data_IF_167350807111
#
_entry.id   IF_167350807111
#
_cell.length_a   1.000
_cell.length_b   1.000
_cell.length_c   1.000
_cell.angle_alpha   90.00
_cell.angle_beta   90.00
_cell.angle_gamma   90.00
#
_symmetry.space_group_name_H-M   'P 1'
#
loop_
_entity.id
_entity.type
_entity.pdbx_description
1 polymer ?
#
# COMPACT_ATOMS: atom_id res chain seq x y z
N UNK A 1 -13.31 -33.88 -31.03
CA UNK A 1 -12.25 -32.88 -30.02
C UNK A 1 -12.10 -31.90 -31.86
N UNK A 2 -12.62 -31.87 -32.93
CA UNK A 2 -12.09 -30.99 -33.63
C UNK A 2 -12.98 -29.25 -33.76
N UNK A 3 -14.11 -29.31 -33.35
CA UNK A 3 -14.67 -28.81 -33.64
C UNK A 3 -14.28 -26.97 -32.32
N UNK A 4 -13.40 -27.38 -31.36
CA UNK A 4 -13.26 -27.24 -29.86
C UNK A 4 -11.58 -25.70 -30.38
N UNK A 5 -11.07 -26.55 -31.11
CA UNK A 5 -10.03 -26.10 -31.63
C UNK A 5 -9.98 -24.67 -32.49
N UNK A 6 -10.85 -25.00 -32.84
CA UNK A 6 -11.36 -24.39 -34.50
C UNK A 6 -11.75 -22.97 -34.12
N UNK A 7 -12.74 -22.73 -32.87
CA UNK A 7 -13.23 -21.51 -32.13
C UNK A 7 -12.10 -20.90 -31.38
N UNK A 8 -11.02 -21.92 -30.81
CA UNK A 8 -10.24 -20.89 -30.46
C UNK A 8 -8.86 -20.27 -31.32
N UNK A 9 -9.37 -20.71 -32.72
CA UNK A 9 -8.05 -20.23 -33.57
C UNK A 9 -9.20 -19.18 -34.31
N UNK A 10 -10.43 -18.82 -34.26
CA UNK A 10 -10.88 -18.07 -34.66
C UNK A 10 -11.21 -16.46 -33.80
N UNK A 11 -11.01 -16.69 -32.48
CA UNK A 11 -11.09 -15.93 -31.37
C UNK A 11 -9.33 -15.60 -31.07
N UNK A 12 -8.64 -15.24 -31.92
CA UNK A 12 -7.19 -14.70 -31.65
C UNK A 12 -7.28 -12.97 -30.82
N UNK A 13 -6.60 -12.68 -30.45
CA UNK A 13 -6.69 -11.67 -29.34
C UNK A 13 -6.61 -10.14 -30.38
N UNK A 14 -7.97 -9.86 -30.43
CA UNK A 14 -8.40 -8.66 -31.27
C UNK A 14 -8.31 -7.63 -30.21
N UNK A 15 -6.72 -7.18 -30.65
CA UNK A 15 -6.31 -5.67 -29.88
C UNK A 15 -7.44 -4.70 -30.65
N UNK A 16 -7.97 -4.50 -29.70
CA UNK A 16 -8.81 -3.23 -30.14
C UNK A 16 -7.73 -2.13 -29.95
N UNK A 17 -7.71 -1.92 -31.35
CA UNK A 17 -6.96 -0.83 -31.69
C UNK A 17 -7.82 0.46 -31.41
N UNK A 18 -7.20 1.97 -30.96
CA UNK A 18 -8.04 2.49 -30.95
C UNK A 18 -8.42 3.05 -31.84
N UNK A 19 -10.33 4.26 -32.17
CA UNK A 19 -10.51 4.52 -33.43
C UNK A 19 -9.26 5.60 -33.79
N UNK A 20 -9.29 5.50 -35.12
CA UNK A 20 -8.49 6.65 -35.64
C UNK A 20 -8.95 8.14 -35.04
N UNK A 21 -9.99 8.11 -34.83
CA UNK A 21 -10.41 9.71 -34.94
C UNK A 21 -9.64 9.89 -33.18
N UNK A 22 -9.68 8.67 -32.14
CA UNK A 22 -8.89 9.11 -31.11
C UNK A 22 -7.35 9.69 -31.05
N UNK A 23 -7.00 8.71 -32.16
CA UNK A 23 -5.57 9.07 -32.30
C UNK A 23 -5.70 10.25 -32.56
N UNK A 24 -5.97 10.90 -33.59
CA UNK A 24 -5.80 12.22 -34.19
C UNK A 24 -6.35 13.23 -33.46
N UNK A 25 -6.99 13.31 -32.03
CA UNK A 25 -7.18 14.05 -31.22
C UNK A 25 -6.02 14.35 -29.93
N UNK A 26 -5.48 13.12 -30.11
CA UNK A 26 -4.01 13.14 -29.43
C UNK A 26 -3.20 13.68 -30.00
N UNK A 27 -3.05 13.67 -31.55
CA UNK A 27 -2.12 14.90 -32.60
C UNK A 27 -1.88 16.02 -31.48
N UNK A 28 -0.19 15.95 -31.29
CA UNK A 28 0.16 17.31 -30.78
C UNK A 28 0.14 18.79 -32.11
N UNK A 29 -0.57 19.74 -31.86
CA UNK A 29 -0.25 20.56 -32.47
C UNK A 29 1.16 20.97 -32.74
N UNK A 30 0.90 21.02 -34.51
CA UNK A 30 2.49 21.70 -34.62
C UNK A 30 2.93 22.96 -34.05
N UNK A 31 4.03 22.65 -33.56
CA UNK A 31 4.95 23.74 -33.11
C UNK A 31 4.69 24.96 -34.06
N UNK A 32 4.16 26.23 -33.42
CA UNK A 32 4.43 27.11 -33.89
C UNK A 32 5.74 27.89 -34.30
N UNK A 33 6.17 27.98 -35.15
CA UNK A 33 7.68 28.50 -35.71
C UNK A 33 7.58 29.83 -35.52
N UNK A 34 7.43 30.42 -34.55
CA UNK A 34 8.07 31.88 -34.00
C UNK A 34 9.56 31.68 -34.08
N UNK A 35 10.43 31.83 -34.81
CA UNK A 35 11.90 31.58 -34.66
C UNK A 35 12.25 33.26 -34.34
N UNK A 36 13.02 32.92 -33.08
CA UNK A 36 14.01 33.80 -32.82
C UNK A 36 14.76 33.04 -31.30
N UNK A 37 15.76 33.21 -32.17
CA UNK A 37 16.96 32.72 -32.04
C UNK A 37 18.02 32.67 -30.56
N UNK A 38 18.48 31.83 -29.32
CA UNK A 38 19.61 31.77 -28.78
C UNK A 38 20.03 30.31 -27.91
N UNK A 39 20.87 29.87 -29.01
CA UNK A 39 21.86 28.98 -28.52
C UNK A 39 22.34 28.62 -26.83
N UNK A 40 22.06 27.79 -26.97
CA UNK A 40 23.49 26.81 -26.09
C UNK A 40 23.25 26.39 -25.06
N UNK A 41 23.07 25.16 -24.84
CA UNK A 41 23.53 23.85 -23.48
C UNK A 41 23.36 23.36 -22.39
N UNK A 42 22.84 22.42 -22.50
CA UNK A 42 22.24 20.92 -21.84
C UNK A 42 23.45 20.68 -21.19
N UNK A 43 23.49 20.53 -19.46
CA UNK A 43 24.44 19.99 -18.81
C UNK A 43 24.23 19.52 -17.52
N UNK A 44 24.14 18.32 -16.66
CA UNK A 44 24.48 18.13 -15.50
C UNK A 44 23.33 17.65 -14.27
N UNK A 45 22.87 16.26 -14.68
CA UNK A 45 22.48 15.35 -14.17
C UNK A 45 23.10 15.81 -12.61
N UNK A 46 22.09 15.45 -11.14
CA UNK A 46 22.52 14.21 -10.37
C UNK A 46 21.52 14.48 -9.39
N UNK A 47 21.47 13.31 -8.68
CA UNK A 47 20.46 13.04 -7.83
C UNK A 47 20.95 13.53 -6.27
N UNK A 48 19.71 13.53 -5.71
CA UNK A 48 19.80 12.76 -3.85
C UNK A 48 18.32 12.49 -3.58
N UNK A 49 18.57 11.59 -2.61
CA UNK A 49 17.13 11.19 -1.73
C UNK A 49 17.54 11.79 -0.31
N UNK A 50 16.60 12.24 0.20
CA UNK A 50 16.62 12.77 1.91
C UNK A 50 15.55 12.21 2.50
N UNK A 51 15.91 10.99 2.78
CA UNK A 51 15.34 10.31 4.22
C UNK A 51 15.36 11.66 5.42
N UNK A 52 14.26 11.82 6.31
CA UNK A 52 14.48 12.31 7.75
C UNK A 52 12.86 11.99 8.44
N UNK A 53 13.03 10.69 9.27
CA UNK A 53 12.87 10.77 10.71
C UNK A 53 11.74 11.39 11.27
N UNK A 54 10.53 10.98 12.10
CA UNK A 54 10.07 11.41 12.96
C UNK A 54 10.48 11.37 14.32
N UNK A 55 10.87 12.09 14.87
CA UNK A 55 11.64 12.19 15.94
C UNK A 55 10.31 12.70 17.21
N UNK A 56 10.21 11.77 18.03
CA UNK A 56 9.59 12.22 19.02
C UNK A 56 10.21 12.62 20.60
N UNK A 57 9.78 13.56 20.87
CA UNK A 57 10.49 13.59 22.03
C UNK A 57 9.89 14.16 23.62
N UNK A 58 9.46 13.62 24.89
CA UNK A 58 8.93 13.90 25.74
C UNK A 58 10.07 14.31 26.62
N UNK A 59 10.20 15.21 27.71
CA UNK A 59 11.12 16.31 28.30
C UNK A 59 11.54 15.88 29.18
N UNK A 60 12.96 16.73 29.23
CA UNK A 60 14.27 16.65 30.26
C UNK A 60 14.85 18.19 30.14
N UNK A 61 15.09 18.46 31.34
CA UNK A 61 15.34 19.89 32.05
C UNK A 61 16.74 20.47 31.66
N UNK A 62 16.85 22.04 31.52
CA UNK A 62 17.65 22.76 31.92
C UNK A 62 18.98 22.55 30.90
N UNK A 63 19.06 23.67 30.20
CA UNK A 63 20.43 24.44 29.87
C UNK A 63 20.08 26.10 29.27
N UNK A 64 20.49 26.96 30.44
CA UNK A 64 20.62 28.27 30.15
C UNK A 64 21.23 28.87 28.54
N UNK A 65 20.37 28.85 27.54
CA UNK A 65 21.26 29.43 26.01
C UNK A 65 19.99 30.21 25.87
N UNK A 66 20.78 31.59 25.44
CA UNK A 66 19.71 33.25 25.57
C UNK A 66 18.88 33.06 23.72
N UNK A 67 18.10 33.04 24.42
CA UNK A 67 16.89 33.22 23.71
C UNK A 67 16.28 34.56 22.57
N UNK A 68 17.57 33.92 21.38
CA UNK A 68 17.17 34.71 20.07
C UNK A 68 15.94 34.22 19.76
N UNK A 69 14.95 35.20 20.21
CA UNK A 69 14.11 34.52 19.55
C UNK A 69 13.52 35.57 17.90
N UNK A 70 14.44 35.13 17.65
CA UNK A 70 13.71 35.43 15.90
C UNK A 70 12.87 35.58 15.51
N UNK A 71 11.55 36.46 15.64
CA UNK A 71 10.88 36.23 15.40
C UNK A 71 10.12 35.62 14.00
N UNK A 72 9.86 34.69 14.00
CA UNK A 72 9.12 34.18 12.54
C UNK A 72 7.94 34.61 12.60
N UNK A 73 7.87 35.32 11.61
CA UNK A 73 6.68 36.08 10.73
C UNK A 73 5.80 35.55 10.58
N UNK A 74 4.41 35.63 11.04
CA UNK A 74 3.19 34.50 10.99
C UNK A 74 2.88 34.05 9.61
N UNK A 75 2.80 32.49 9.85
CA UNK A 75 2.43 31.66 8.34
C UNK A 75 1.45 31.87 8.14
N UNK A 76 1.43 32.10 6.99
CA UNK A 76 0.00 32.24 5.89
C UNK A 76 -0.69 30.74 5.68
N UNK A 77 -1.46 30.09 6.14
CA UNK A 77 -2.18 28.56 5.83
C UNK A 77 -2.80 29.13 4.93
N UNK A 78 -2.95 28.75 3.19
CA UNK A 78 -4.27 28.92 2.85
C UNK A 78 -4.79 27.82 2.78
N UNK A 79 -6.16 28.05 2.49
CA UNK A 79 -6.81 26.56 2.45
C UNK A 79 -7.91 27.05 1.16
N UNK A 80 -8.11 25.88 0.53
CA UNK A 80 -8.78 25.90 -0.68
C UNK A 80 -10.71 25.55 0.32
N UNK A 81 -11.47 26.44 0.41
CA UNK A 81 -12.72 26.30 0.68
C UNK A 81 -13.90 25.43 -0.27
N UNK A 82 -13.31 25.49 -1.76
CA UNK A 82 -14.16 25.43 -2.27
C UNK A 82 -14.33 23.90 -2.49
N UNK A 83 -15.08 22.88 -2.55
CA UNK A 83 -14.93 21.36 -3.10
C UNK A 83 -14.16 20.69 -1.40
N UNK A 84 -14.07 21.67 0.06
CA UNK A 84 -13.65 20.55 0.95
C UNK A 84 -13.98 19.56 0.96
N UNK A 85 -15.23 19.27 1.38
CA UNK A 85 -16.64 18.14 2.17
C UNK A 85 -16.60 17.26 0.49
N UNK A 86 -16.67 17.81 -0.45
CA UNK A 86 -16.68 16.40 -1.78
C UNK A 86 -15.19 15.96 -1.53
N UNK A 87 -13.96 16.56 -1.47
CA UNK A 87 -12.92 16.05 -1.30
C UNK A 87 -12.20 15.29 -0.33
N UNK A 88 -13.15 15.66 0.92
CA UNK A 88 -13.32 14.91 2.23
C UNK A 88 -13.94 13.87 1.63
N UNK A 89 -15.39 13.78 1.54
CA UNK A 89 -16.02 12.69 1.48
C UNK A 89 -15.21 11.28 0.34
N UNK A 90 -14.87 11.82 -0.70
CA UNK A 90 -14.08 11.08 -1.99
C UNK A 90 -12.69 10.34 -1.15
N UNK A 91 -11.88 11.19 -0.06
CA UNK A 91 -10.72 11.10 0.41
C UNK A 91 -11.59 9.76 1.76
N UNK A 92 -12.41 9.97 2.46
CA UNK A 92 -13.04 9.18 3.49
C UNK A 92 -13.35 8.16 2.77
N UNK A 93 -14.10 8.15 1.76
CA UNK A 93 -14.45 6.63 1.00
C UNK A 93 -13.07 5.78 1.00
N UNK A 94 -11.74 6.37 -0.04
CA UNK A 94 -10.88 5.76 -0.35
C UNK A 94 -10.19 5.01 0.76
N UNK A 95 -10.25 5.95 2.16
CA UNK A 95 -9.66 5.43 3.44
C UNK A 95 -10.61 4.15 3.87
N UNK A 96 -11.81 4.26 3.97
CA UNK A 96 -12.24 3.08 4.13
C UNK A 96 -11.99 1.62 3.04
N UNK A 97 -12.09 2.19 2.10
CA UNK A 97 -11.82 1.14 1.16
C UNK A 97 -10.27 0.56 1.44
N UNK A 98 -9.47 0.89 1.87
CA UNK A 98 -7.88 0.41 2.36
C UNK A 98 -8.36 0.10 3.55
N UNK A 99 -8.99 0.19 4.36
CA UNK A 99 -9.13 -0.05 5.65
C UNK A 99 -9.98 -1.29 5.26
N UNK A 100 -10.65 -1.64 4.57
CA UNK A 100 -11.96 -2.25 4.80
C UNK A 100 -11.13 -3.99 3.81
N UNK A 101 -10.20 -3.75 2.93
CA UNK A 101 -9.10 -4.24 2.35
C UNK A 101 -8.17 -4.71 2.76
N UNK A 102 -7.33 -4.28 3.04
CA UNK A 102 -6.17 -4.11 3.65
C UNK A 102 -5.71 -4.35 5.16
N UNK A 103 -6.66 -3.87 5.51
CA UNK A 103 -6.35 -3.73 7.35
C UNK A 103 -7.68 -4.14 8.18
N UNK A 104 -8.41 -4.88 7.13
CA UNK A 104 -10.28 -5.43 8.05
C UNK A 104 -9.92 -6.21 8.72
N UNK A 105 -11.08 -6.55 9.19
CA UNK A 105 -11.40 -8.27 9.67
C UNK A 105 -11.28 -9.45 8.56
N UNK A 106 -10.87 -10.20 8.64
CA UNK A 106 -10.29 -11.59 8.09
C UNK A 106 -9.00 -11.59 7.29
N UNK A 107 -8.40 -10.47 6.50
CA UNK A 107 -7.24 -9.95 6.34
C UNK A 107 -6.07 -10.22 7.23
N UNK A 108 -4.73 -11.01 6.52
CA UNK A 108 -3.46 -11.04 6.72
C UNK A 108 -2.70 -9.92 7.46
N UNK A 109 -2.69 -8.51 6.87
CA UNK A 109 -1.94 -7.89 7.26
C UNK A 109 -2.46 -7.02 8.57
N UNK A 110 -1.37 -6.52 9.56
CA UNK A 110 -1.67 -5.64 10.68
C UNK A 110 -0.91 -4.01 10.50
N UNK A 111 -1.73 -3.38 10.90
CA UNK A 111 -1.28 -2.27 10.88
C UNK A 111 -0.01 -1.21 10.98
N UNK A 112 1.02 -0.43 10.91
CA UNK A 112 1.93 0.02 11.11
C UNK A 112 2.01 0.12 13.02
N UNK A 113 1.28 0.58 13.85
CA UNK A 113 1.09 1.01 14.96
C UNK A 113 0.97 -0.52 15.63
N UNK A 114 0.15 -1.19 15.44
CA UNK A 114 0.16 -2.44 15.70
C UNK A 114 1.08 -3.48 15.35
N UNK A 115 1.94 -3.04 14.74
CA UNK A 115 3.13 -3.90 14.55
C UNK A 115 4.49 -3.65 15.10
N UNK A 116 4.40 -2.03 15.94
CA UNK A 116 5.21 -1.34 16.62
C UNK A 116 4.61 -1.39 18.15
N UNK A 117 4.15 -1.15 18.27
CA UNK A 117 3.05 -1.12 19.14
C UNK A 117 4.53 -2.17 20.54
N UNK A 118 4.55 -1.45 21.77
CA UNK A 118 4.79 -2.13 22.95
C UNK A 118 4.76 -3.17 23.04
N UNK A 119 3.56 -3.72 23.46
CA UNK A 119 2.57 -4.93 23.03
C UNK A 119 3.32 -6.35 22.43
N UNK A 120 3.15 -5.82 21.03
CA UNK A 120 3.76 -6.40 19.75
C UNK A 120 4.95 -7.06 20.24
N UNK A 121 6.43 -5.75 20.46
CA UNK A 121 7.33 -5.48 20.70
C UNK A 121 7.72 -6.93 21.93
N UNK A 122 6.46 -6.56 23.30
CA UNK A 122 6.94 -7.55 24.54
C UNK A 122 6.57 -8.79 24.40
N UNK A 123 5.43 -9.24 23.17
CA UNK A 123 4.79 -10.47 23.08
C UNK A 123 5.94 -11.48 23.07
N UNK A 124 5.81 -12.67 23.39
CA UNK A 124 7.02 -13.81 23.33
C UNK A 124 6.56 -14.86 21.80
N UNK A 125 5.59 -14.29 21.06
CA UNK A 125 5.33 -14.75 19.95
C UNK A 125 4.99 -12.93 19.15
N UNK A 126 5.90 -12.60 18.33
CA UNK A 126 5.88 -11.40 17.40
C UNK A 126 4.78 -11.75 16.44
N UNK A 127 3.64 -10.72 16.46
CA UNK A 127 3.06 -10.47 15.31
C UNK A 127 3.59 -10.15 13.97
N UNK A 128 3.52 -10.48 12.22
CA UNK A 128 4.45 -10.30 11.84
C UNK A 128 3.60 -8.82 10.68
N UNK A 129 3.95 -8.25 10.21
CA UNK A 129 3.68 -7.25 9.31
C UNK A 129 2.62 -7.67 8.18
N UNK A 130 2.85 -8.50 7.44
CA UNK A 130 1.95 -9.59 6.45
C UNK A 130 1.96 -11.29 7.16
N UNK A 131 0.89 -11.67 6.88
CA UNK A 131 0.72 -13.02 7.09
C UNK A 131 0.42 -14.02 6.10
N UNK A 132 1.16 -14.63 5.44
CA UNK A 132 0.81 -15.04 4.03
C UNK A 132 -0.26 -16.38 3.83
N UNK A 133 -0.16 -17.11 5.52
CA UNK A 133 -1.09 -17.92 5.83
C UNK A 133 -2.08 -17.65 7.08
N UNK A 134 -3.29 -18.00 7.16
CA UNK A 134 -3.68 -17.98 8.00
C UNK A 134 -3.72 -19.10 9.03
N UNK A 135 -3.61 -18.69 10.34
CA UNK A 135 -2.87 -19.62 11.28
C UNK A 135 -3.92 -20.82 11.33
N UNK A 136 -5.47 -20.66 11.28
CA UNK A 136 -6.43 -21.58 11.35
C UNK A 136 -5.92 -22.17 10.66
N UNK A 137 -5.64 -22.21 9.21
CA UNK A 137 -5.40 -23.40 8.37
C UNK A 137 -5.48 -24.53 8.50
N UNK A 138 -6.08 -25.36 7.89
CA UNK A 138 -5.91 -26.66 8.51
C UNK A 138 -5.81 -27.46 9.68
N UNK A 139 -6.70 -26.26 10.93
CA UNK A 139 -6.86 -26.77 12.46
C UNK A 139 -8.09 -28.02 12.21
N UNK A 140 -8.68 -28.35 11.39
CA UNK A 140 -9.50 -29.48 11.44
C UNK A 140 -9.17 -30.51 10.93
N UNK A 141 -8.38 -30.87 9.87
CA UNK A 141 -7.49 -31.78 9.57
C UNK A 141 -6.57 -31.99 10.63
N UNK A 142 -5.55 -31.02 11.27
CA UNK A 142 -5.34 -31.24 12.66
C UNK A 142 -5.77 -31.92 13.94
N UNK A 143 -6.99 -31.19 13.89
CA UNK A 143 -7.99 -31.91 14.78
C UNK A 143 -8.22 -33.18 14.80
N UNK A 144 -8.55 -33.97 13.49
CA UNK A 144 -9.02 -35.13 12.99
C UNK A 144 -8.03 -36.22 12.95
N UNK A 145 -6.56 -35.56 12.86
CA UNK A 145 -5.21 -36.54 13.16
C UNK A 145 -5.39 -36.49 14.06
N UNK A 146 -5.16 -35.99 15.24
CA UNK A 146 -5.19 -36.19 16.86
C UNK A 146 -6.58 -37.10 17.47
N UNK A 147 -7.42 -36.34 17.23
CA UNK A 147 -8.93 -37.99 17.20
C UNK A 147 -7.87 -39.14 16.48
N UNK A 148 -7.91 -39.53 15.41
CA UNK A 148 -7.15 -40.58 14.92
C UNK A 148 -6.07 -41.20 15.93
N UNK A 149 -5.14 -40.58 15.86
CA UNK A 149 -4.01 -41.00 16.74
C UNK A 149 -4.50 -41.43 18.70
N UNK A 150 -5.15 -40.66 18.88
CA UNK A 150 -5.86 -40.97 20.42
C UNK A 150 -6.57 -42.25 20.05
N UNK A 151 -7.51 -42.94 19.18
CA UNK A 151 -8.54 -43.58 19.04
C UNK A 151 -7.50 -45.13 19.08
N UNK A 152 -6.07 -44.55 17.92
CA UNK A 152 -5.49 -45.54 17.82
C UNK A 152 -4.74 -46.40 19.03
N UNK A 153 -4.21 -45.32 19.72
CA UNK A 153 -3.46 -45.55 20.95
C UNK A 153 -4.55 -46.76 22.06
N UNK A 154 -5.67 -45.80 22.23
CA UNK A 154 -6.38 -46.66 22.94
C UNK A 154 -7.17 -48.37 22.27
N UNK A 155 -7.18 -48.49 21.21
CA UNK A 155 -7.41 -49.86 20.57
C UNK A 155 -5.94 -50.44 21.15
N UNK A 156 -4.72 -50.01 20.98
CA UNK A 156 -3.50 -50.95 21.03
C UNK A 156 -3.27 -51.58 23.00
N UNK A 157 -3.74 -50.32 23.78
CA UNK A 157 -4.18 -50.35 25.26
C UNK A 157 -4.93 -51.25 25.59
N UNK A 158 -6.37 -51.59 24.77
CA UNK A 158 -7.03 -52.31 24.78
C UNK A 158 -6.88 -53.81 24.81
N UNK A 159 -5.98 -54.30 23.87
CA UNK A 159 -5.44 -55.39 23.38
C UNK A 159 -4.24 -55.86 23.96
N UNK A 160 -3.87 -55.25 24.79
CA UNK A 160 -3.04 -56.15 25.60
C UNK A 160 -3.64 -56.59 26.84
#
# INVERSE_FOLDING_TARGET
MRAREEMLRASGPKRRALPAAVLEALRPAPPHSENQESDLTNEGRKEDGSDNGIEECAPGEDSKDETVTTGLKEGYSAVCLKGQDLTSWHQQKAKDFIQNHLYGPGTSRTTANQFFSLANKRSQVKKAAIQFVKKSWGAEKKQRAQRFKKHRISKLETAT
#
